data_IF_528749713868
#
_entry.id   IF_528749713868
#
_cell.length_a   1.000
_cell.length_b   1.000
_cell.length_c   1.000
_cell.angle_alpha   90.00
_cell.angle_beta   90.00
_cell.angle_gamma   90.00
#
_symmetry.space_group_name_H-M   'P 1'
#
loop_
_entity.id
_entity.type
_entity.pdbx_description
1 polymer ?
#
# COMPACT_ATOMS: atom_id res chain seq x y z
N UNK A 1 -6.02 27.46 -20.24
CA UNK A 1 -5.58 26.62 -21.23
C UNK A 1 -4.48 25.42 -21.31
N UNK A 2 -2.96 25.65 -20.57
CA UNK A 2 -2.54 24.71 -20.77
C UNK A 2 -2.34 23.18 -19.14
N UNK A 3 -3.34 23.89 -18.51
CA UNK A 3 -3.69 22.52 -17.77
C UNK A 3 -4.63 21.53 -18.15
N UNK A 4 -5.61 21.99 -18.97
CA UNK A 4 -6.79 21.58 -18.88
C UNK A 4 -6.05 19.90 -20.38
N UNK A 5 -5.08 20.63 -20.75
CA UNK A 5 -4.56 19.57 -22.06
C UNK A 5 -3.79 18.76 -21.44
N UNK A 6 -3.01 18.81 -20.44
CA UNK A 6 -1.71 17.73 -19.88
C UNK A 6 -2.47 16.98 -18.76
N UNK A 7 -3.88 17.59 -18.00
CA UNK A 7 -5.13 16.57 -17.44
C UNK A 7 -5.26 15.44 -18.62
N UNK A 8 -5.65 15.81 -19.56
CA UNK A 8 -6.36 15.06 -20.78
C UNK A 8 -5.22 14.06 -21.05
N UNK A 9 -4.26 14.62 -21.69
CA UNK A 9 -3.34 14.00 -22.00
C UNK A 9 -2.77 12.59 -20.86
N UNK A 10 -2.69 12.69 -19.54
CA UNK A 10 -2.88 11.90 -18.33
C UNK A 10 -3.66 10.86 -18.57
N UNK A 11 -5.70 11.37 -18.70
CA UNK A 11 -6.23 10.33 -18.69
C UNK A 11 -6.11 9.39 -19.40
N UNK A 12 -5.69 9.81 -20.79
CA UNK A 12 -5.94 9.03 -22.41
C UNK A 12 -4.59 8.20 -22.01
N UNK A 13 -3.16 8.26 -21.16
CA UNK A 13 -2.41 7.57 -21.18
C UNK A 13 -2.96 6.50 -19.65
N UNK A 14 -3.74 6.50 -19.22
CA UNK A 14 -4.53 5.61 -17.96
C UNK A 14 -3.68 6.66 -16.56
N UNK A 15 -3.11 7.40 -16.43
CA UNK A 15 -2.41 7.79 -15.12
C UNK A 15 -3.29 8.62 -14.70
N UNK A 16 -3.34 8.86 -13.78
CA UNK A 16 -4.33 9.58 -12.18
C UNK A 16 -3.57 10.70 -12.07
N UNK A 17 -4.00 12.09 -11.90
CA UNK A 17 -3.19 13.33 -10.91
C UNK A 17 -3.21 12.75 -9.69
N UNK A 18 -4.49 12.45 -9.11
CA UNK A 18 -4.13 11.76 -7.67
C UNK A 18 -3.50 11.29 -7.35
N UNK A 19 -3.59 10.03 -8.30
CA UNK A 19 -2.51 8.67 -7.98
C UNK A 19 -0.92 9.28 -7.62
N UNK A 20 -0.91 10.36 -8.60
CA UNK A 20 0.66 11.16 -8.92
C UNK A 20 0.88 11.86 -7.48
N UNK A 21 0.01 12.08 -7.55
CA UNK A 21 -0.30 13.35 -5.84
C UNK A 21 0.01 12.14 -4.39
N UNK A 22 -0.06 11.48 -4.60
CA UNK A 22 0.00 10.65 -3.40
C UNK A 22 1.74 9.97 -3.59
N UNK A 23 1.85 9.60 -4.76
CA UNK A 23 3.35 9.37 -5.23
C UNK A 23 4.28 10.03 -4.55
N UNK A 24 4.32 11.31 -4.90
CA UNK A 24 4.72 12.13 -4.50
C UNK A 24 4.73 12.27 -3.01
N UNK A 25 3.82 12.48 -2.72
CA UNK A 25 3.83 12.63 -1.29
C UNK A 25 4.14 11.91 0.06
N UNK A 26 4.31 10.44 -0.53
CA UNK A 26 5.04 9.21 0.25
C UNK A 26 5.76 8.69 -0.11
N UNK A 27 6.43 9.07 -1.58
CA UNK A 27 7.67 8.10 -1.69
C UNK A 27 8.69 8.50 -0.92
N UNK A 28 8.91 9.45 -0.52
CA UNK A 28 10.19 9.95 0.77
C UNK A 28 10.08 8.57 2.10
N UNK A 29 8.73 8.13 2.53
CA UNK A 29 8.45 7.43 3.29
C UNK A 29 8.46 5.87 2.77
N UNK A 30 8.14 5.62 1.36
CA UNK A 30 8.38 4.55 0.95
C UNK A 30 9.49 4.66 1.12
N UNK A 31 10.93 5.01 0.63
CA UNK A 31 12.35 4.89 0.08
C UNK A 31 12.96 4.79 1.33
N UNK A 32 12.42 5.31 2.86
CA UNK A 32 12.84 5.41 3.98
C UNK A 32 12.77 3.62 4.47
N UNK A 33 11.34 3.19 4.53
CA UNK A 33 11.22 2.07 4.94
C UNK A 33 11.88 1.19 3.81
N UNK A 34 12.38 1.25 2.36
CA UNK A 34 13.12 -0.13 2.04
C UNK A 34 14.83 0.22 2.55
N UNK A 35 15.07 1.71 3.06
CA UNK A 35 16.01 1.09 2.90
C UNK A 35 16.80 0.90 4.04
N UNK A 36 15.55 0.85 5.22
CA UNK A 36 15.72 0.09 6.85
C UNK A 36 14.80 -1.34 6.83
N UNK A 37 14.23 -1.34 6.13
CA UNK A 37 13.44 -2.81 6.19
C UNK A 37 13.58 -3.70 4.96
N UNK A 38 13.91 -2.89 3.83
CA UNK A 38 14.48 -3.89 2.09
C UNK A 38 13.51 -4.52 1.35
N UNK A 39 12.15 -3.53 1.89
CA UNK A 39 11.03 -3.67 1.19
C UNK A 39 10.99 -2.37 -0.10
N UNK A 40 11.01 -3.59 -1.45
CA UNK A 40 11.21 -2.36 -2.44
C UNK A 40 10.36 -1.30 -2.33
N UNK A 41 10.48 0.11 -2.56
CA UNK A 41 9.56 1.20 -2.55
C UNK A 41 8.26 1.47 -3.46
N UNK A 42 8.84 0.55 -4.84
CA UNK A 42 7.61 0.69 -5.76
C UNK A 42 6.42 -0.68 -4.84
N UNK A 43 6.69 -1.62 -4.04
CA UNK A 43 5.79 -2.47 -3.73
C UNK A 43 5.11 -1.53 -2.30
N UNK A 44 5.48 -0.76 -1.59
CA UNK A 44 5.11 -0.06 -0.79
C UNK A 44 3.86 0.61 -1.09
N UNK A 45 4.77 1.69 -2.20
CA UNK A 45 3.50 3.01 -2.75
C UNK A 45 2.18 2.29 -3.68
N UNK A 46 2.94 1.28 -3.96
CA UNK A 46 1.64 0.31 -4.88
C UNK A 46 0.31 -0.70 -3.91
N UNK A 47 0.83 -0.70 -2.60
CA UNK A 47 -0.09 -1.40 -1.63
C UNK A 47 -0.74 -0.48 -0.88
N UNK A 48 -0.30 0.88 -0.80
CA UNK A 48 -1.03 2.09 -0.35
C UNK A 48 -1.40 2.80 -1.19
N UNK A 49 -1.49 2.68 -2.83
CA UNK A 49 -2.43 3.27 -3.28
C UNK A 49 -3.53 2.64 -3.54
N UNK A 50 -3.39 1.02 -3.55
CA UNK A 50 -4.80 0.03 -3.99
C UNK A 50 -5.54 0.04 -2.32
N UNK A 51 -4.78 -0.01 -1.34
CA UNK A 51 -5.73 -0.21 -0.27
C UNK A 51 -6.06 1.12 0.35
N UNK A 52 -5.99 2.53 0.06
CA UNK A 52 -6.19 3.34 0.86
C UNK A 52 -7.28 4.01 -0.27
N UNK A 53 -6.90 4.16 -1.48
CA UNK A 53 -7.75 5.09 -2.71
C UNK A 53 -6.85 6.08 -2.76
N UNK A 54 -5.21 5.87 -2.84
CA UNK A 54 -4.57 7.35 -3.26
C UNK A 54 -4.49 8.08 -2.07
N UNK A 55 -5.04 7.37 -0.61
CA UNK A 55 -5.34 8.45 0.56
C UNK A 55 -6.56 8.63 1.01
N UNK A 56 -7.55 8.13 -0.07
CA UNK A 56 -9.04 8.99 0.27
C UNK A 56 -9.81 8.01 1.00
N UNK A 57 -9.97 7.26 1.07
CA UNK A 57 -10.66 6.18 1.73
C UNK A 57 -10.96 6.68 3.58
N UNK A 58 -11.90 6.02 3.61
CA UNK A 58 -12.58 6.33 5.44
C UNK A 58 -11.36 5.86 6.26
N UNK A 59 -11.04 4.58 5.94
CA UNK A 59 -9.61 3.93 6.75
C UNK A 59 -8.72 4.89 6.79
N UNK A 60 -7.89 5.15 5.81
CA UNK A 60 -7.09 5.90 5.76
C UNK A 60 -7.04 7.51 6.33
N UNK A 61 -8.35 8.20 6.12
CA UNK A 61 -8.46 9.62 6.93
C UNK A 61 -8.92 9.93 8.06
N UNK A 62 -9.68 8.30 8.59
CA UNK A 62 -9.92 8.51 9.88
C UNK A 62 -9.14 7.70 11.21
N UNK A 63 -8.24 6.87 10.02
CA UNK A 63 -7.54 6.11 10.89
C UNK A 63 -6.02 6.27 10.53
N UNK A 64 -5.66 6.83 9.58
CA UNK A 64 -4.16 6.73 9.21
C UNK A 64 -3.69 5.60 8.49
N UNK A 65 -4.59 4.63 8.40
CA UNK A 65 -4.43 3.14 7.92
C UNK A 65 -4.39 3.07 6.52
N UNK A 66 -2.90 3.10 6.34
CA UNK A 66 -2.98 3.11 4.65
C UNK A 66 -2.78 1.75 4.16
N UNK A 67 -2.82 1.14 4.45
CA UNK A 67 -2.34 -0.60 3.94
C UNK A 67 -3.18 -1.21 4.30
N UNK A 68 -4.61 -1.01 4.93
CA UNK A 68 -5.78 -1.92 5.43
C UNK A 68 -5.63 -2.97 6.77
N UNK A 69 -4.64 -2.68 7.41
CA UNK A 69 -3.89 -4.19 8.76
C UNK A 69 -5.21 -3.72 8.94
N UNK A 70 -5.56 -4.99 9.46
CA UNK A 70 -6.52 -5.22 11.05
C UNK A 70 -5.50 -5.42 12.34
N UNK A 71 -6.84 -5.53 13.06
CA UNK A 71 -5.78 -5.64 14.77
C UNK A 71 -4.93 -6.70 14.77
N UNK A 72 -5.66 -8.18 14.31
CA UNK A 72 -6.05 -9.44 14.99
C UNK A 72 -5.09 -9.83 16.36
N UNK A 73 -4.22 -10.53 16.97
CA UNK A 73 -4.02 -10.76 18.25
C UNK A 73 -2.94 -9.79 18.67
N UNK A 74 -2.05 -9.62 17.75
CA UNK A 74 -0.94 -8.51 18.74
C UNK A 74 -1.05 -7.43 18.95
N UNK A 75 -2.41 -6.32 18.05
CA UNK A 75 -2.43 -5.19 18.08
C UNK A 75 -3.34 -4.66 19.38
N UNK A 76 -2.23 -4.07 19.88
CA UNK A 76 -2.90 -3.32 21.40
C UNK A 76 -3.37 -2.21 21.73
N UNK A 77 -2.90 -1.47 20.56
CA UNK A 77 -3.42 0.25 20.14
C UNK A 77 -4.74 1.04 19.79
N UNK A 78 -5.00 1.99 19.94
CA UNK A 78 -6.18 2.22 19.10
C UNK A 78 -6.80 1.56 17.89
N UNK A 79 -8.27 1.57 17.64
CA UNK A 79 -8.56 0.88 16.65
C UNK A 79 -9.78 1.46 16.45
N UNK A 80 -10.35 1.61 14.54
CA UNK A 80 -11.53 1.71 14.34
C UNK A 80 -12.43 0.45 13.58
N UNK A 81 -14.07 0.47 13.71
CA UNK A 81 -14.65 -0.55 13.18
C UNK A 81 -14.86 -0.14 11.48
N UNK A 82 -14.62 -1.24 11.16
CA UNK A 82 -15.29 -0.88 9.45
C UNK A 82 -15.69 -2.39 8.56
N UNK A 83 -16.82 -2.27 8.29
CA UNK A 83 -17.19 -3.72 7.37
C UNK A 83 -15.91 -3.99 6.47
N UNK A 84 -15.30 -4.96 6.03
CA UNK A 84 -14.77 -5.59 5.17
C UNK A 84 -15.49 -7.23 4.76
N UNK A 85 -14.44 -8.31 5.12
CA UNK A 85 -14.63 -9.57 4.62
C UNK A 85 -16.20 -10.32 5.48
N UNK A 86 -16.13 -9.41 6.88
CA UNK A 86 -17.04 -9.53 8.02
C UNK A 86 -17.35 -7.87 8.36
N UNK A 87 -18.22 -8.29 9.02
CA UNK A 87 -18.72 -6.96 9.66
C UNK A 87 -18.05 -6.50 10.53
N UNK A 88 -17.75 -5.09 10.84
CA UNK A 88 -17.00 -4.46 12.20
C UNK A 88 -16.21 -5.35 12.26
N UNK A 89 -15.14 -5.38 11.31
CA UNK A 89 -14.05 -5.90 11.86
C UNK A 89 -12.79 -4.89 12.35
N UNK A 90 -12.23 -5.21 13.03
CA UNK A 90 -11.03 -3.86 13.89
C UNK A 90 -10.07 -3.93 12.42
N UNK A 91 -9.68 -2.49 12.42
CA UNK A 91 -8.32 -1.71 11.89
C UNK A 91 -7.93 -1.37 12.75
N UNK A 92 -6.45 -1.23 12.76
CA UNK A 92 -5.31 -0.38 13.72
C UNK A 92 -5.59 0.70 13.12
N UNK A 93 -5.26 1.61 14.15
CA UNK A 93 -5.38 3.95 14.12
C UNK A 93 -3.68 3.70 14.62
N UNK A 94 -3.55 4.51 13.98
CA UNK A 94 -2.23 5.22 13.87
C UNK A 94 -2.38 6.65 14.02
N UNK A 95 -1.15 7.16 14.78
CA UNK A 95 -1.30 8.84 15.29
C UNK A 95 -0.99 9.22 13.85
N UNK A 96 -0.29 8.58 12.73
CA UNK A 96 0.00 9.29 11.70
C UNK A 96 0.23 8.52 10.46
N UNK A 97 0.38 8.84 9.03
CA UNK A 97 0.68 8.12 7.89
C UNK A 97 1.65 7.45 8.13
N UNK A 98 3.01 8.30 8.89
CA UNK A 98 4.40 7.72 8.71
C UNK A 98 4.09 6.67 9.50
N UNK A 99 3.28 6.34 10.88
CA UNK A 99 3.46 5.23 11.52
C UNK A 99 2.73 4.10 10.86
N UNK A 100 1.70 4.30 9.96
CA UNK A 100 1.29 3.60 9.31
C UNK A 100 2.34 2.70 8.20
N UNK A 101 3.12 3.52 7.48
CA UNK A 101 4.00 2.60 6.92
C UNK A 101 5.40 2.35 7.51
N UNK A 102 5.60 2.60 8.65
CA UNK A 102 6.89 1.83 9.78
C UNK A 102 5.45 0.48 9.79
N UNK A 103 4.49 0.45 10.63
CA UNK A 103 3.62 -0.32 10.65
C UNK A 103 3.42 -1.56 9.72
N UNK A 104 3.24 -1.03 8.20
CA UNK A 104 2.85 -2.26 7.29
C UNK A 104 4.66 -2.64 7.10
N UNK A 105 5.65 -2.35 7.57
CA UNK A 105 7.37 -2.46 7.02
C UNK A 105 7.19 -3.91 8.23
N UNK A 106 6.81 -3.41 9.60
CA UNK A 106 7.41 -4.29 10.29
C UNK A 106 6.13 -5.44 10.37
N UNK A 107 4.68 -5.12 9.54
CA UNK A 107 4.02 -6.33 9.81
C UNK A 107 4.54 -7.44 8.25
N UNK A 108 5.01 -7.16 7.81
CA UNK A 108 6.08 -7.50 6.55
C UNK A 108 7.10 -8.72 7.08
N UNK A 109 7.51 -8.51 8.34
CA UNK A 109 8.62 -8.84 9.17
C UNK A 109 8.14 -10.44 9.28
N UNK A 110 6.58 -11.00 9.56
CA UNK A 110 6.20 -11.95 10.63
C UNK A 110 6.78 -13.46 8.95
N UNK A 111 6.55 -14.23 9.76
CA UNK A 111 7.30 -15.21 8.97
C UNK A 111 6.58 -15.97 8.25
N UNK A 112 5.50 -15.71 8.04
CA UNK A 112 4.90 -16.01 6.52
C UNK A 112 4.98 -15.25 5.46
N UNK A 113 5.63 -14.41 5.67
CA UNK A 113 6.21 -13.23 4.69
C UNK A 113 7.87 -13.66 4.58
N UNK A 114 8.57 -14.18 5.50
CA UNK A 114 9.99 -14.76 5.04
C UNK A 114 10.66 -14.83 3.89
N UNK A 115 9.88 -15.11 2.73
CA UNK A 115 10.55 -15.82 1.53
C UNK A 115 10.48 -14.93 0.66
N UNK A 116 9.87 -13.53 1.04
CA UNK A 116 9.51 -12.45 -0.14
C UNK A 116 11.04 -11.93 0.37
N UNK A 117 11.89 -11.67 1.23
CA UNK A 117 12.84 -11.22 1.12
C UNK A 117 13.80 -12.14 0.78
N UNK A 118 14.16 -13.18 0.27
CA UNK A 118 14.92 -13.37 -0.46
C UNK A 118 15.12 -13.34 -1.76
N UNK A 119 13.75 -12.91 -2.62
CA UNK A 119 14.08 -12.60 -3.71
C UNK A 119 14.82 -10.54 -3.77
N UNK A 120 15.04 -10.36 -5.22
CA UNK A 120 15.67 -9.17 -5.41
C UNK A 120 15.07 -7.88 -4.81
N UNK A 121 15.75 -6.55 -4.41
CA UNK A 121 14.72 -5.69 -4.44
C UNK A 121 13.93 -4.70 -5.53
N UNK A 122 15.06 -5.28 -6.94
CA UNK A 122 14.28 -4.95 -8.08
C UNK A 122 13.35 -5.77 -8.32
N UNK A 123 12.86 -6.67 -8.23
CA UNK A 123 12.09 -7.85 -8.34
C UNK A 123 10.60 -7.66 -8.02
N UNK A 124 10.08 -6.37 -8.26
CA UNK A 124 8.54 -6.07 -7.92
C UNK A 124 7.38 -7.22 -8.37
N UNK A 125 7.32 -7.58 -9.33
CA UNK A 125 6.79 -9.13 -9.97
C UNK A 125 7.04 -10.00 -8.68
N UNK A 126 8.06 -10.34 -8.57
CA UNK A 126 8.18 -12.06 -7.71
C UNK A 126 8.00 -11.21 -6.19
N UNK A 127 8.03 -10.00 -5.43
CA UNK A 127 6.83 -9.26 -4.90
C UNK A 127 5.77 -9.28 -4.32
N UNK A 128 4.94 -8.78 -5.86
CA UNK A 128 3.75 -8.87 -5.82
C UNK A 128 3.07 -10.19 -5.85
N UNK A 129 3.79 -11.07 -6.14
CA UNK A 129 3.00 -12.44 -6.73
C UNK A 129 2.90 -13.47 -5.14
N UNK A 130 4.48 -13.04 -4.45
CA UNK A 130 4.94 -13.51 -3.17
C UNK A 130 4.08 -13.25 -2.49
N UNK A 131 3.30 -11.71 -2.52
CA UNK A 131 2.51 -10.82 -1.24
C UNK A 131 1.09 -11.95 -1.16
N UNK A 132 1.01 -12.19 -2.69
CA UNK A 132 -0.73 -12.42 -2.73
C UNK A 132 -0.47 -13.91 -2.32
N UNK A 133 0.66 -14.83 -2.42
CA UNK A 133 0.79 -15.97 -2.26
C UNK A 133 0.85 -16.14 -0.55
N UNK A 134 1.52 -15.36 -0.14
CA UNK A 134 1.17 -15.13 1.54
C UNK A 134 0.35 -15.14 2.34
N UNK A 135 -0.71 -14.82 1.39
CA UNK A 135 -2.25 -14.28 2.18
C UNK A 135 -2.45 -13.11 2.69
N UNK A 136 -1.61 -12.38 1.84
CA UNK A 136 -1.64 -10.56 2.03
C UNK A 136 -3.13 -9.78 1.58
N UNK A 137 -4.42 -10.54 1.10
CA UNK A 137 -5.15 -9.60 0.45
C UNK A 137 -6.17 -10.94 -0.11
N UNK A 138 -7.61 -11.38 0.14
CA UNK A 138 -7.49 -12.41 -0.58
C UNK A 138 -8.29 -12.09 -2.50
N UNK A 139 -8.19 -10.83 -2.69
CA UNK A 139 -8.67 -10.75 -4.06
C UNK A 139 -7.34 -11.53 -4.85
N UNK A 140 -8.36 -12.50 -5.59
CA UNK A 140 -7.13 -13.33 -6.97
C UNK A 140 -7.21 -12.55 -7.64
N UNK A 141 -6.80 -11.11 -7.68
CA UNK A 141 -6.10 -10.05 -8.70
C UNK A 141 -5.18 -9.55 -8.53
N UNK A 142 -5.13 -9.66 -7.00
CA UNK A 142 -4.20 -8.84 -5.79
C UNK A 142 -2.88 -8.33 -6.84
N UNK A 143 -1.84 -9.63 -6.95
CA UNK A 143 -0.95 -9.42 -7.89
C UNK A 143 -0.58 -8.74 -9.01
N UNK A 144 -1.90 -9.05 -9.81
CA UNK A 144 -1.80 -8.19 -11.23
C UNK A 144 -2.07 -7.08 -10.89
N UNK A 145 -3.30 -6.71 -9.94
CA UNK A 145 -3.10 -4.81 -9.78
C UNK A 145 -1.84 -3.89 -9.40
N UNK A 146 -0.98 -4.64 -8.32
CA UNK A 146 0.16 -4.18 -7.86
C UNK A 146 1.14 -3.35 -9.01
N UNK A 147 0.81 -5.06 -9.92
CA UNK A 147 2.08 -4.73 -10.98
C UNK A 147 1.91 -4.23 -12.16
N UNK A 148 0.54 -3.74 -12.61
CA UNK A 148 -0.42 -2.46 -13.37
C UNK A 148 0.15 -1.61 -12.83
N UNK A 149 0.15 -1.27 -11.34
CA UNK A 149 -0.29 0.12 -10.74
C UNK A 149 2.03 0.57 -11.18
N UNK A 150 2.70 -0.46 -10.83
CA UNK A 150 3.95 -0.27 -10.81
C UNK A 150 4.22 0.82 -12.09
N UNK A 151 3.90 -0.61 -13.02
CA UNK A 151 4.65 -0.22 -14.57
C UNK A 151 3.71 0.78 -15.25
N UNK A 152 2.95 1.25 -14.45
CA UNK A 152 1.93 2.35 -15.32
C UNK A 152 2.21 3.72 -14.28
N UNK A 153 3.15 3.76 -13.39
CA UNK A 153 3.58 4.80 -12.55
C UNK A 153 4.71 4.69 -12.12
N UNK A 154 5.31 4.13 -13.01
CA UNK A 154 7.23 3.80 -12.90
C UNK A 154 7.86 5.31 -13.44
#
# INVERSE_FOLDING_TARGET
>A
MLFGVTSFLLQAQGVSQQYLNYIERYKGMAIDQMLRYKIPASITLAQGLLESGAGTSTLARKANNHFGIKCGRAWKGPYVLQDDDERNEKFRKYRSVEESYEDHSRFLQQARYSSLFDLSPKDYKGWARGLKRCGYATNPRYASLLIDLIERYD
#
